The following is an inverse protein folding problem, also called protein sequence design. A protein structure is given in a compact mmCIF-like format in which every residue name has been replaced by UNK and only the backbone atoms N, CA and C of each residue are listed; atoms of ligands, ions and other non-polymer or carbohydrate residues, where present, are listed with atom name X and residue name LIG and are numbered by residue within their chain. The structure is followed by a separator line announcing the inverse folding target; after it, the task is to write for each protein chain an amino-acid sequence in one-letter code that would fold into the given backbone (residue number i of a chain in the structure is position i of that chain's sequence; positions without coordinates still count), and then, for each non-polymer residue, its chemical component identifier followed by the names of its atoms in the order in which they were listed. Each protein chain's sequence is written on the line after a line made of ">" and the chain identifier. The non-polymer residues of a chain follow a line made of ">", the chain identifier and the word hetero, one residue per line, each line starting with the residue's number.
data_IF_635082620662
#
_entry.id   IF_635082620662
#
_cell.length_a   1.000
_cell.length_b   1.000
_cell.length_c   1.000
_cell.angle_alpha   90.00
_cell.angle_beta   90.00
_cell.angle_gamma   90.00
#
_symmetry.space_group_name_H-M   'P 1'
#
loop_
_entity.id
_entity.type
_entity.pdbx_description
1 polymer ?
#
# COMPACT_ATOMS: atom_id res chain seq x y z
N UNK A 1 20.32 43.32 20.17
CA UNK A 1 20.55 41.92 20.10
C UNK A 1 18.88 41.35 19.97
N UNK A 2 19.47 40.93 18.36
CA UNK A 2 18.18 40.32 17.71
C UNK A 2 17.47 38.59 17.92
N UNK A 3 16.92 38.52 19.28
CA UNK A 3 16.74 37.34 19.24
C UNK A 3 16.62 35.99 18.46
N UNK A 4 17.43 35.15 18.14
CA UNK A 4 17.22 34.43 16.94
C UNK A 4 16.53 33.30 17.28
N UNK A 5 15.53 33.48 16.37
CA UNK A 5 14.10 32.16 16.44
C UNK A 5 14.67 30.76 16.74
N UNK A 6 14.47 30.40 17.63
CA UNK A 6 14.89 29.35 17.62
C UNK A 6 14.59 27.86 16.55
N UNK A 7 15.35 27.09 16.20
CA UNK A 7 15.30 26.15 15.34
C UNK A 7 14.12 25.33 16.25
N UNK A 8 12.77 24.77 15.28
CA UNK A 8 12.05 24.35 15.68
C UNK A 8 12.55 22.50 15.51
N UNK A 9 12.73 21.91 16.40
CA UNK A 9 13.40 20.29 16.15
C UNK A 9 12.33 20.12 15.04
N UNK A 10 12.77 18.99 14.08
CA UNK A 10 12.13 17.85 13.17
C UNK A 10 11.27 17.32 13.79
N UNK A 11 10.12 17.13 13.37
CA UNK A 11 8.73 15.93 13.99
C UNK A 11 9.40 14.28 14.06
N UNK A 12 9.47 14.07 15.64
CA UNK A 12 9.20 12.76 15.32
C UNK A 12 8.33 11.55 14.25
N UNK A 13 8.63 10.64 14.08
CA UNK A 13 7.80 9.73 13.42
C UNK A 13 6.50 9.58 14.00
N UNK A 14 6.09 9.46 15.38
CA UNK A 14 4.86 9.91 15.61
C UNK A 14 4.02 11.08 15.63
N UNK A 15 4.77 12.13 15.92
CA UNK A 15 4.18 13.35 15.41
C UNK A 15 3.88 13.73 13.93
N UNK A 16 4.57 13.37 12.84
CA UNK A 16 4.27 13.13 11.68
C UNK A 16 3.39 12.39 11.30
N UNK A 17 2.97 11.11 11.94
CA UNK A 17 1.55 10.13 11.76
C UNK A 17 0.45 11.28 12.42
N UNK A 18 0.77 11.93 13.45
CA UNK A 18 -0.63 12.34 14.05
C UNK A 18 -0.47 13.53 12.91
N UNK A 19 0.16 14.18 12.58
CA UNK A 19 -0.14 15.89 11.77
C UNK A 19 -1.14 15.63 10.69
N UNK A 20 -0.54 13.78 10.10
CA UNK A 20 -0.59 13.62 8.47
C UNK A 20 -2.19 12.95 8.88
N UNK A 21 -2.33 12.22 10.14
CA UNK A 21 -4.25 11.79 10.41
C UNK A 21 -4.78 13.31 10.31
N UNK A 22 -4.39 14.19 11.08
CA UNK A 22 -5.49 15.21 11.19
C UNK A 22 -5.91 15.82 9.76
N UNK A 23 -4.43 15.74 9.47
CA UNK A 23 -4.67 16.22 8.16
C UNK A 23 -5.84 15.85 6.71
N UNK A 24 -5.48 13.85 7.29
CA UNK A 24 -6.81 13.22 6.53
C UNK A 24 -7.95 13.60 6.53
N UNK A 25 -8.59 13.45 8.20
CA UNK A 25 -9.05 14.12 8.37
C UNK A 25 -10.30 15.34 8.23
N UNK A 26 -9.68 16.44 7.88
CA UNK A 26 -9.64 17.96 7.64
C UNK A 26 -10.61 17.74 6.62
N UNK A 27 -9.98 16.34 5.10
CA UNK A 27 -10.42 16.57 4.31
C UNK A 27 -11.80 15.56 4.09
N UNK A 28 -12.18 14.79 5.65
CA UNK A 28 -12.98 13.80 5.28
C UNK A 28 -12.57 12.42 5.07
N UNK A 29 -11.43 12.47 4.42
CA UNK A 29 -10.63 10.81 3.77
C UNK A 29 -10.31 10.14 5.20
N UNK A 30 -11.39 9.22 5.33
CA UNK A 30 -11.54 7.61 6.23
C UNK A 30 -10.17 6.94 5.61
N UNK A 31 -8.97 6.76 6.09
CA UNK A 31 -8.11 5.43 5.91
C UNK A 31 -8.49 4.60 6.17
N UNK A 32 -8.50 4.01 5.01
CA UNK A 32 -8.68 2.35 5.09
C UNK A 32 -7.88 1.48 5.27
N UNK A 33 -7.60 1.15 6.48
CA UNK A 33 -6.47 0.09 6.73
C UNK A 33 -7.27 -1.15 6.02
N UNK A 34 -6.78 -1.58 4.96
CA UNK A 34 -7.30 -3.47 4.76
C UNK A 34 -5.71 -4.13 6.26
N UNK A 35 -6.01 -4.02 7.17
CA UNK A 35 -5.23 -5.26 8.35
C UNK A 35 -5.65 -6.84 7.94
N UNK A 36 -4.47 -7.12 7.30
CA UNK A 36 -4.25 -8.29 6.69
C UNK A 36 -3.90 -8.73 8.17
N UNK A 37 -5.15 -9.95 8.62
CA UNK A 37 -4.54 -10.98 9.97
C UNK A 37 -2.98 -10.75 10.40
N UNK A 38 -2.54 -11.13 11.77
CA UNK A 38 -1.64 -11.67 11.75
C UNK A 38 -0.82 -12.48 11.29
N UNK A 39 -1.86 -13.41 10.92
CA UNK A 39 -0.99 -15.19 10.02
C UNK A 39 -1.58 -14.84 8.85
N UNK A 40 -2.05 -13.70 8.03
CA UNK A 40 -1.47 -13.43 6.95
C UNK A 40 -0.23 -12.72 6.79
N UNK A 41 -0.04 -11.98 7.60
CA UNK A 41 1.26 -10.98 7.34
C UNK A 41 2.39 -12.09 7.80
N UNK A 42 2.46 -12.84 8.93
CA UNK A 42 3.61 -14.39 8.63
C UNK A 42 3.56 -14.73 7.39
N UNK A 43 2.05 -15.60 6.82
CA UNK A 43 2.61 -15.92 5.80
C UNK A 43 3.49 -15.40 4.85
N UNK A 44 2.63 -13.95 4.28
CA UNK A 44 3.94 -13.15 3.18
C UNK A 44 4.95 -12.86 3.81
N UNK A 45 5.51 -13.11 4.51
CA UNK A 45 7.04 -12.96 5.31
C UNK A 45 7.53 -14.15 5.14
N UNK A 46 6.90 -15.53 5.20
CA UNK A 46 7.59 -16.60 5.07
C UNK A 46 7.54 -16.69 3.43
N UNK A 47 6.50 -16.66 2.53
CA UNK A 47 7.08 -16.25 1.12
C UNK A 47 8.06 -15.35 0.61
N UNK A 48 8.31 -14.58 1.43
CA UNK A 48 9.55 -13.53 0.98
C UNK A 48 10.73 -14.47 1.24
N UNK A 49 10.76 -14.94 2.40
CA UNK A 49 11.85 -15.92 2.43
C UNK A 49 11.85 -17.17 1.29
N UNK A 50 11.39 -17.48 1.16
CA UNK A 50 11.09 -18.49 0.31
C UNK A 50 11.53 -18.45 -1.12
N UNK A 51 10.83 -17.10 -1.74
CA UNK A 51 11.09 -16.61 -3.35
C UNK A 51 12.25 -15.77 -3.24
N UNK A 52 13.05 -15.58 -2.15
CA UNK A 52 14.13 -14.39 -2.15
C UNK A 52 14.12 -13.04 -2.46
N UNK A 53 12.64 -13.01 -2.64
CA UNK A 53 11.88 -11.03 -2.56
C UNK A 53 12.44 -10.55 -1.68
N UNK A 54 13.37 -9.51 -2.03
CA UNK A 54 14.01 -8.18 -1.13
C UNK A 54 12.53 -7.29 -0.92
N UNK A 55 11.46 -7.22 -1.62
CA UNK A 55 10.13 -6.33 -0.71
C UNK A 55 8.91 -7.32 -0.87
N UNK A 56 8.08 -6.53 -0.51
CA UNK A 56 6.27 -7.51 -0.50
C UNK A 56 6.27 -6.86 -1.85
N UNK A 57 6.13 -5.91 -2.43
CA UNK A 57 6.07 -5.41 -4.19
C UNK A 57 6.84 -6.07 -5.14
N UNK A 58 7.94 -6.57 -4.99
CA UNK A 58 8.75 -8.08 -5.64
C UNK A 58 8.08 -8.95 -5.46
N UNK A 59 7.43 -9.86 -4.43
CA UNK A 59 6.70 -11.04 -4.17
C UNK A 59 5.20 -10.84 -4.67
N UNK A 60 4.71 -9.58 -4.96
CA UNK A 60 3.63 -9.61 -5.40
C UNK A 60 4.16 -9.77 -7.21
N UNK A 61 4.58 -9.00 -7.49
CA UNK A 61 4.56 -8.96 -9.35
C UNK A 61 5.35 -10.45 -9.66
N UNK A 62 6.40 -11.10 -8.78
CA UNK A 62 6.36 -12.78 -8.99
C UNK A 62 5.09 -13.47 -8.94
N UNK A 63 4.34 -13.04 -8.32
CA UNK A 63 2.85 -13.53 -8.31
C UNK A 63 2.44 -14.02 -8.90
N UNK A 64 1.99 -12.68 -9.39
CA UNK A 64 1.53 -11.97 -10.64
C UNK A 64 1.82 -12.53 -11.74
N UNK A 65 3.65 -12.82 -12.04
CA UNK A 65 4.02 -13.30 -13.56
C UNK A 65 3.70 -14.54 -13.37
N UNK A 66 3.82 -15.50 -12.64
CA UNK A 66 3.35 -16.79 -11.97
C UNK A 66 1.98 -17.27 -12.91
N UNK A 67 1.02 -16.45 -12.15
CA UNK A 67 -0.27 -16.42 -12.22
C UNK A 67 -0.74 -15.96 -14.05
N UNK A 68 0.36 -15.15 -14.74
CA UNK A 68 -0.10 -14.86 -15.72
C UNK A 68 0.66 -16.23 -16.65
N UNK A 69 1.31 -16.39 -16.17
CA UNK A 69 1.97 -17.69 -17.44
C UNK A 69 1.04 -18.81 -17.29
N UNK A 70 0.43 -18.73 -16.06
CA UNK A 70 -0.43 -20.39 -15.73
C UNK A 70 -1.90 -20.17 -16.62
N UNK A 71 -2.20 -19.08 -16.78
CA UNK A 71 -3.26 -18.60 -17.46
C UNK A 71 -3.42 -18.01 -18.85
N UNK A 72 -1.75 -17.69 -19.15
CA UNK A 72 -1.68 -17.43 -21.27
C UNK A 72 -2.08 -15.88 -20.93
N UNK A 73 -1.92 -15.35 -19.84
CA UNK A 73 -2.09 -13.94 -19.37
C UNK A 73 -1.00 -12.62 -19.37
N UNK A 74 -1.01 -11.56 -20.14
CA UNK A 74 0.22 -10.76 -19.71
C UNK A 74 -0.25 -9.84 -18.54
N UNK A 75 1.09 -9.26 -18.09
CA UNK A 75 0.54 -8.36 -16.76
C UNK A 75 -0.21 -6.82 -17.56
N UNK A 76 0.49 -6.64 -18.59
CA UNK A 76 -0.84 -5.72 -19.75
C UNK A 76 -2.37 -5.87 -19.52
N UNK A 77 -2.79 -7.01 -20.27
CA UNK A 77 -3.71 -8.12 -20.03
C UNK A 77 -4.84 -7.57 -18.72
N UNK A 78 -3.76 -8.13 -18.08
CA UNK A 78 -4.26 -8.21 -16.16
C UNK A 78 -4.57 -6.43 -15.30
N UNK A 79 -3.58 -5.15 -16.44
CA UNK A 79 -3.87 -3.91 -15.73
C UNK A 79 -5.53 -3.72 -16.70
N UNK A 80 -5.72 -3.86 -17.76
CA UNK A 80 -6.72 -3.30 -18.63
C UNK A 80 -7.75 -3.88 -17.89
N UNK A 81 -7.73 -4.91 -18.11
CA UNK A 81 -9.01 -5.77 -16.94
C UNK A 81 -9.39 -5.06 -15.34
N UNK A 82 -7.81 -5.12 -14.80
CA UNK A 82 -8.36 -4.20 -13.54
C UNK A 82 -8.78 -2.85 -13.69
N UNK A 83 -8.79 -2.11 -14.68
CA UNK A 83 -8.75 -0.62 -15.04
C UNK A 83 -10.41 -0.74 -15.35
N UNK A 84 -11.13 -1.73 -16.48
CA UNK A 84 -12.01 -1.85 -16.70
C UNK A 84 -13.25 -2.22 -15.53
N UNK A 85 -12.75 -2.83 -14.74
CA UNK A 85 -13.17 -3.17 -12.88
C UNK A 85 -13.25 -1.95 -12.60
N UNK A 86 -12.73 -1.15 -12.52
CA UNK A 86 -13.24 -0.35 -11.95
C UNK A 86 -14.15 1.03 -12.70
N UNK A 87 -14.34 0.67 -13.69
CA UNK A 87 -15.21 1.68 -14.82
C UNK A 87 -16.65 1.27 -14.17
N UNK A 88 -17.27 0.15 -13.76
CA UNK A 88 -17.82 -0.34 -13.37
C UNK A 88 -18.47 0.56 -12.14
N UNK A 89 -19.62 1.26 -12.16
CA UNK A 89 -20.34 1.90 -11.01
C UNK A 89 -20.29 0.64 -10.05
N UNK A 90 -19.99 1.20 -8.86
CA UNK A 90 -20.46 0.51 -7.64
C UNK A 90 -22.20 -0.37 -7.70
N UNK A 91 -22.40 -1.23 -8.28
CA UNK A 91 -23.65 -1.66 -8.28
C UNK A 91 -23.66 -1.82 -6.61
N UNK A 92 -24.95 -1.25 -6.05
CA UNK A 92 -25.48 -0.90 -4.85
C UNK A 92 -26.32 -2.61 -5.08
N UNK A 93 -25.90 -3.03 -4.03
CA UNK A 93 -26.50 -4.55 -3.63
C UNK A 93 -27.46 -4.06 -2.14
#
# INVERSE_FOLDING_TARGET
>A
MTDRKRKVPPLSSTERGKRHAKKLAKFGIKRIYFRASETQRELVKQLQIITKCSSREELILDALVAYGHQHGLTLKQMKEDLECLKILPEQKS
#
